data_IF_727330744904
#
_entry.id   IF_727330744904
#
_cell.length_a   1.000
_cell.length_b   1.000
_cell.length_c   1.000
_cell.angle_alpha   90.00
_cell.angle_beta   90.00
_cell.angle_gamma   90.00
#
_symmetry.space_group_name_H-M   'P 1'
#
loop_
_entity.id
_entity.type
_entity.pdbx_description
1 polymer ?
#
# COMPACT_ATOMS: atom_id res chain seq x y z
N UNK A 1 35.62 57.42 26.20
CA UNK A 1 35.91 56.57 25.30
C UNK A 1 35.70 54.68 25.60
N UNK A 2 34.40 54.30 26.08
CA UNK A 2 34.30 52.94 26.24
C UNK A 2 32.98 52.44 26.13
N UNK A 3 31.86 53.11 25.21
CA UNK A 3 30.41 51.98 25.46
C UNK A 3 30.18 51.50 24.06
N UNK A 4 31.16 51.33 23.31
CA UNK A 4 30.61 50.29 21.45
C UNK A 4 31.19 48.99 21.83
N UNK A 5 31.51 48.59 22.85
CA UNK A 5 31.70 46.80 22.97
C UNK A 5 30.53 45.82 23.09
N UNK A 6 29.36 46.74 24.02
CA UNK A 6 28.24 45.38 24.64
C UNK A 6 26.71 45.07 23.77
N UNK A 7 27.25 46.42 22.23
CA UNK A 7 25.86 45.55 21.87
C UNK A 7 26.12 44.46 20.85
N UNK A 8 27.14 44.73 20.08
CA UNK A 8 27.70 43.74 19.00
C UNK A 8 27.26 41.79 19.71
N UNK A 9 27.49 41.99 20.92
CA UNK A 9 27.74 40.24 21.46
C UNK A 9 26.02 39.83 21.69
N UNK A 10 25.61 41.40 22.00
CA UNK A 10 24.27 40.39 22.45
C UNK A 10 23.08 40.41 21.19
N UNK A 11 23.05 40.84 20.40
CA UNK A 11 22.69 40.69 18.68
C UNK A 11 23.22 39.46 18.41
N UNK A 12 24.38 39.06 18.61
CA UNK A 12 25.19 37.53 17.90
C UNK A 12 24.39 36.53 18.86
N UNK A 13 24.34 37.14 20.05
CA UNK A 13 23.82 35.74 20.78
C UNK A 13 21.95 35.99 20.31
N UNK A 14 21.17 36.64 20.08
CA UNK A 14 20.21 36.92 20.21
C UNK A 14 19.98 36.25 18.54
N UNK A 15 20.86 36.22 17.06
CA UNK A 15 20.89 35.81 16.06
C UNK A 15 21.46 34.19 15.93
N UNK A 16 21.98 33.51 17.12
CA UNK A 16 22.31 32.71 17.58
C UNK A 16 21.56 31.37 17.79
N UNK A 17 20.47 32.56 19.19
CA UNK A 17 19.45 31.15 19.54
C UNK A 17 18.12 31.15 18.47
N UNK A 18 18.02 32.70 17.96
CA UNK A 18 17.23 32.23 16.47
C UNK A 18 17.33 31.10 15.84
N UNK A 19 18.31 30.94 15.30
CA UNK A 19 18.89 30.26 14.38
C UNK A 19 18.78 28.87 14.57
N UNK A 20 19.23 28.54 15.72
CA UNK A 20 18.65 27.09 16.86
C UNK A 20 17.76 26.95 16.97
N UNK A 21 16.47 28.05 17.30
CA UNK A 21 15.13 27.30 17.46
C UNK A 21 14.91 27.45 16.06
N UNK A 22 15.01 27.89 14.77
CA UNK A 22 14.34 27.33 13.75
C UNK A 22 15.01 26.06 13.04
N UNK A 23 16.69 25.88 13.53
CA UNK A 23 16.76 24.50 12.96
C UNK A 23 15.38 23.13 14.04
N UNK A 24 15.35 23.28 15.17
CA UNK A 24 14.61 22.77 16.23
C UNK A 24 13.45 22.29 15.59
N UNK A 25 12.93 23.68 14.40
CA UNK A 25 11.30 23.37 14.47
C UNK A 25 11.61 22.99 12.79
N UNK A 26 12.24 22.37 12.08
CA UNK A 26 12.17 20.97 11.41
C UNK A 26 12.17 20.02 11.95
N UNK A 27 10.76 19.59 12.68
CA UNK A 27 10.63 18.58 13.31
C UNK A 27 10.57 17.26 11.90
N UNK A 28 11.40 16.76 11.78
CA UNK A 28 11.12 15.66 10.76
C UNK A 28 9.95 15.22 11.35
N UNK A 29 8.71 15.22 10.06
CA UNK A 29 7.61 15.12 10.00
C UNK A 29 7.93 13.37 9.96
N UNK A 30 7.16 12.80 10.69
CA UNK A 30 7.41 11.10 10.83
C UNK A 30 6.78 10.84 9.75
N UNK A 31 7.51 10.49 8.64
CA UNK A 31 6.70 9.97 7.20
C UNK A 31 5.38 9.00 7.93
N UNK A 32 4.06 9.37 7.43
CA UNK A 32 3.08 8.52 7.76
C UNK A 32 3.48 6.94 7.26
N UNK A 33 3.36 5.78 7.95
CA UNK A 33 4.15 4.12 7.87
C UNK A 33 2.82 3.51 6.69
N UNK A 34 3.52 3.46 5.77
CA UNK A 34 2.70 2.31 4.55
C UNK A 34 2.62 0.72 5.27
N UNK A 35 1.34 0.54 5.26
CA UNK A 35 1.55 -0.70 5.37
C UNK A 35 0.50 -1.54 4.38
N UNK A 36 1.38 -2.71 3.90
CA UNK A 36 0.67 -3.55 3.14
C UNK A 36 0.52 -5.37 3.52
N UNK A 37 -0.44 -5.88 3.36
CA UNK A 37 -0.96 -6.81 3.58
C UNK A 37 -0.92 -7.65 2.63
N UNK A 38 -0.17 -8.96 2.51
CA UNK A 38 -0.43 -9.77 1.58
C UNK A 38 -0.82 -11.11 1.65
N UNK A 39 -2.25 -11.20 1.05
CA UNK A 39 -3.24 -12.55 1.81
C UNK A 39 -2.63 -13.91 0.78
N UNK A 40 -2.32 -14.80 0.93
CA UNK A 40 -2.15 -16.05 0.82
C UNK A 40 -3.76 -17.09 -0.05
N UNK A 41 -3.73 -17.56 -0.80
CA UNK A 41 -4.69 -18.47 -1.05
C UNK A 41 -5.07 -19.54 -0.23
N UNK A 42 -5.73 -20.43 -0.62
CA UNK A 42 -5.69 -21.35 0.07
C UNK A 42 -4.20 -22.22 0.58
N UNK A 43 -4.80 -23.34 2.12
CA UNK A 43 -3.23 -23.87 1.93
C UNK A 43 -2.10 -23.15 2.29
N UNK A 44 -1.96 -21.89 1.77
CA UNK A 44 -0.78 -20.71 2.05
C UNK A 44 0.37 -21.50 1.49
N UNK A 45 0.61 -22.75 1.30
CA UNK A 45 1.98 -23.14 -0.19
C UNK A 45 1.83 -22.65 -1.14
N UNK A 46 1.13 -22.41 -1.88
CA UNK A 46 1.07 -22.06 -3.40
C UNK A 46 1.29 -20.87 -3.71
N UNK A 47 1.18 -19.81 -3.18
CA UNK A 47 1.19 -18.10 -2.82
C UNK A 47 2.50 -17.95 -2.31
N UNK A 48 3.51 -18.53 -2.71
CA UNK A 48 4.66 -18.34 -2.23
C UNK A 48 5.29 -16.76 -2.99
N UNK A 49 5.00 -16.53 -3.76
CA UNK A 49 5.24 -15.20 -4.66
C UNK A 49 4.93 -14.15 -3.85
N UNK A 50 4.51 -13.87 -3.13
CA UNK A 50 3.86 -13.04 -1.86
C UNK A 50 4.92 -12.86 -0.91
N UNK A 51 5.49 -13.99 -0.62
CA UNK A 51 6.86 -13.90 0.65
C UNK A 51 7.76 -13.30 -0.04
N UNK A 52 8.09 -13.78 -1.27
CA UNK A 52 9.23 -12.64 -2.30
C UNK A 52 9.11 -11.11 -1.91
N UNK A 53 7.92 -11.16 -2.43
CA UNK A 53 7.02 -9.45 -2.79
C UNK A 53 7.63 -9.27 -1.48
N UNK A 54 6.80 -9.56 -0.47
CA UNK A 54 7.04 -8.61 0.91
C UNK A 54 8.56 -8.76 1.49
N UNK A 55 9.36 -9.61 1.38
CA UNK A 55 10.71 -9.61 1.52
C UNK A 55 11.15 -8.68 0.76
N UNK A 56 11.00 -8.33 -0.24
CA UNK A 56 11.86 -7.11 -1.42
C UNK A 56 11.07 -5.84 -1.01
N UNK A 57 9.58 -5.50 -0.41
CA UNK A 57 9.37 -4.56 -0.36
C UNK A 57 9.70 -4.50 2.23
N UNK A 58 10.12 -5.30 2.34
CA UNK A 58 10.66 -4.89 3.57
C UNK A 58 12.28 -4.39 3.46
N UNK A 59 12.86 -4.91 2.80
CA UNK A 59 13.98 -4.35 2.57
C UNK A 59 14.23 -2.96 1.19
N UNK A 60 12.88 -2.77 1.21
CA UNK A 60 12.86 -1.10 1.10
C UNK A 60 12.31 0.12 2.02
N UNK A 61 12.23 -0.76 2.99
CA UNK A 61 11.65 -0.08 4.48
C UNK A 61 10.11 -0.18 4.72
N UNK A 62 9.05 -0.70 3.49
CA UNK A 62 8.40 -0.66 3.64
C UNK A 62 8.07 -1.77 4.53
N UNK A 63 6.66 -1.63 5.68
CA UNK A 63 6.11 -2.60 6.56
C UNK A 63 4.59 -3.64 5.62
N UNK A 64 5.71 -4.62 5.44
CA UNK A 64 4.88 -5.84 4.40
C UNK A 64 5.07 -6.50 5.37
N UNK A 65 3.48 -7.40 5.45
CA UNK A 65 3.41 -8.68 5.94
C UNK A 65 2.47 -9.50 5.37
N UNK A 66 2.81 -11.16 5.13
CA UNK A 66 2.57 -12.05 4.89
C UNK A 66 1.22 -13.19 5.56
N UNK A 67 -0.11 -12.98 4.57
CA UNK A 67 -0.88 -13.68 6.07
C UNK A 67 -1.52 -14.56 5.35
N UNK A 68 -1.58 -15.51 6.20
CA UNK A 68 -2.69 -16.79 5.96
C UNK A 68 -4.34 -16.41 5.06
N UNK A 69 -4.79 -17.04 4.70
CA UNK A 69 -5.79 -16.67 4.04
C UNK A 69 -7.55 -17.08 5.37
N UNK A 70 -7.21 -17.47 6.16
CA UNK A 70 -8.04 -17.86 7.72
C UNK A 70 -7.55 -16.58 8.74
N UNK A 71 -6.64 -15.80 8.63
CA UNK A 71 -6.64 -14.83 9.46
C UNK A 71 -7.19 -13.54 9.41
N UNK A 72 -7.29 -13.60 7.90
CA UNK A 72 -8.06 -12.28 7.60
C UNK A 72 -8.73 -11.36 8.06
N UNK A 73 -9.77 -11.61 9.30
CA UNK A 73 -10.91 -11.30 9.97
C UNK A 73 -9.83 -10.93 11.26
N UNK A 74 -8.82 -11.51 11.48
CA UNK A 74 -7.92 -10.51 12.74
C UNK A 74 -7.27 -9.72 12.14
N UNK A 75 -6.26 -9.58 11.20
CA UNK A 75 -5.95 -8.80 10.46
C UNK A 75 -6.62 -7.32 10.09
N UNK A 76 -7.83 -7.45 9.95
CA UNK A 76 -9.00 -5.90 10.00
C UNK A 76 -8.82 -5.38 11.27
N UNK A 77 -9.03 -6.35 12.48
CA UNK A 77 -9.21 -5.92 13.64
C UNK A 77 -7.70 -5.14 13.87
N UNK A 78 -6.30 -5.65 13.56
CA UNK A 78 -5.19 -5.13 13.91
C UNK A 78 -5.25 -3.92 12.89
N UNK A 79 -6.02 -3.99 11.50
CA UNK A 79 -5.55 -2.21 10.60
C UNK A 79 -6.38 -1.47 11.85
N UNK A 80 -7.63 -2.14 12.18
CA UNK A 80 -8.53 -0.57 12.87
C UNK A 80 -7.37 -0.33 13.85
N UNK A 81 -7.12 -0.84 14.92
CA UNK A 81 -6.42 -0.75 15.70
C UNK A 81 -5.28 0.54 15.88
N UNK A 82 -4.09 -0.17 14.10
CA UNK A 82 -3.20 0.85 13.29
C UNK A 82 -3.44 2.33 12.95
N UNK A 83 -5.25 2.09 12.63
CA UNK A 83 -5.20 3.38 11.40
C UNK A 83 -5.52 4.61 12.36
N UNK A 84 -6.04 4.05 13.79
CA UNK A 84 -6.37 5.00 14.76
C UNK A 84 -5.23 5.73 15.42
N UNK A 85 -3.65 5.01 14.98
CA UNK A 85 -3.11 5.68 15.96
C UNK A 85 -2.39 7.04 14.89
N UNK A 86 -1.25 7.70 15.50
CA UNK A 86 -1.16 8.59 15.12
C UNK A 86 0.02 9.16 13.12
N UNK A 87 0.61 7.60 13.56
CA UNK A 87 1.44 7.54 12.78
C UNK A 87 1.13 6.47 11.19
N UNK A 88 -0.41 6.24 11.32
CA UNK A 88 -1.10 5.71 9.90
C UNK A 88 -0.82 7.06 8.84
N UNK A 89 -0.52 5.60 7.88
CA UNK A 89 -0.34 6.18 6.37
C UNK A 89 -1.26 5.55 5.43
N UNK A 90 -0.69 5.41 4.54
CA UNK A 90 -1.21 4.26 3.30
C UNK A 90 -1.38 2.86 3.43
N UNK A 91 -2.75 2.36 3.03
CA UNK A 91 -2.99 1.33 3.14
C UNK A 91 -3.21 0.24 2.20
N UNK A 92 -2.34 -0.65 1.87
CA UNK A 92 -2.63 -1.53 0.60
C UNK A 92 -2.91 -3.18 0.73
N UNK A 93 -3.88 -3.82 0.29
CA UNK A 93 -4.07 -5.02 0.70
C UNK A 93 -3.76 -5.47 -0.77
N UNK A 94 -2.93 -6.71 -0.71
CA UNK A 94 -3.07 -7.94 -1.97
C UNK A 94 -3.25 -8.95 -2.01
N UNK A 95 -3.70 -9.80 -2.41
CA UNK A 95 -4.10 -11.42 -2.71
C UNK A 95 -4.08 -11.99 -3.57
N UNK A 96 -3.69 -13.44 -3.42
CA UNK A 96 -3.76 -14.06 -4.49
C UNK A 96 -5.21 -15.18 -4.36
N UNK A 97 -5.37 -15.70 -5.60
CA UNK A 97 -6.81 -16.94 -5.26
C UNK A 97 -7.66 -16.17 -4.31
N UNK A 98 -7.86 -17.10 -3.26
CA UNK A 98 -9.03 -17.06 -2.41
C UNK A 98 -8.37 -15.82 -1.52
N UNK A 99 -7.15 -15.66 -1.19
CA UNK A 99 -6.71 -14.35 -1.02
C UNK A 99 -7.19 -13.02 -1.25
N UNK A 100 -7.08 -12.91 -3.01
CA UNK A 100 -7.76 -12.08 -3.14
C UNK A 100 -9.00 -11.84 -2.78
N UNK A 101 -10.13 -13.15 -3.06
CA UNK A 101 -11.25 -12.23 -2.59
C UNK A 101 -11.57 -11.84 -1.00
N UNK A 102 -10.25 -12.39 0.05
CA UNK A 102 -10.34 -11.84 1.22
C UNK A 102 -9.84 -10.64 1.22
N UNK A 103 -9.01 -10.08 0.26
CA UNK A 103 -8.56 -8.51 0.75
C UNK A 103 -9.63 -8.04 0.12
N UNK A 104 -10.76 -7.93 -0.62
CA UNK A 104 -11.98 -6.99 -0.72
C UNK A 104 -12.94 -7.48 0.42
N UNK A 105 -13.51 -8.55 0.72
CA UNK A 105 -13.91 -8.67 2.00
C UNK A 105 -13.28 -7.61 3.19
N UNK A 106 -11.89 -7.89 3.26
CA UNK A 106 -11.28 -6.79 4.70
C UNK A 106 -11.59 -5.57 4.17
N UNK A 107 -11.77 -5.31 2.88
CA UNK A 107 -11.77 -3.78 2.31
C UNK A 107 -13.38 -3.42 2.74
N UNK A 108 -14.15 -4.05 2.48
CA UNK A 108 -15.81 -4.02 3.15
C UNK A 108 -16.01 -4.44 4.54
N UNK A 109 -15.29 -5.09 5.10
CA UNK A 109 -15.02 -4.38 6.75
C UNK A 109 -14.81 -3.52 7.08
N UNK A 110 -14.12 -3.25 6.52
CA UNK A 110 -12.93 -1.60 6.90
C UNK A 110 -13.68 -0.40 6.30
N UNK A 111 -14.68 -0.15 5.05
CA UNK A 111 -15.55 0.58 4.86
C UNK A 111 -16.39 0.57 5.87
N UNK A 112 -17.11 -0.27 6.76
CA UNK A 112 -18.05 0.02 7.85
C UNK A 112 -17.24 0.85 8.86
N UNK A 113 -16.14 0.75 9.14
CA UNK A 113 -15.04 1.86 10.11
C UNK A 113 -14.73 2.90 9.11
N UNK A 114 -15.34 3.08 8.33
CA UNK A 114 -14.82 4.67 7.24
C UNK A 114 -13.34 4.75 7.05
N UNK A 115 -12.76 3.34 7.27
CA UNK A 115 -11.08 3.68 7.16
C UNK A 115 -10.95 3.16 5.56
N UNK A 116 -10.06 4.26 4.89
CA UNK A 116 -9.54 3.65 3.34
C UNK A 116 -8.79 3.36 2.46
N UNK A 117 -9.10 2.29 1.95
CA UNK A 117 -7.75 1.57 1.33
C UNK A 117 -7.31 2.20 0.33
N UNK A 118 -5.76 2.39 0.40
CA UNK A 118 -5.42 3.14 -0.89
C UNK A 118 -5.24 2.81 -2.26
N UNK A 119 -4.76 0.94 -2.17
CA UNK A 119 -4.66 0.22 -2.97
C UNK A 119 -5.57 -1.35 -2.63
N UNK A 120 -6.38 -1.54 -3.38
CA UNK A 120 -6.42 -3.18 -3.66
C UNK A 120 -5.72 -3.79 -4.98
N UNK A 121 -5.09 -5.01 -4.54
CA UNK A 121 -4.48 -5.89 -6.07
C UNK A 121 -4.72 -7.39 -5.32
N UNK A 122 -5.78 -8.06 -6.53
CA UNK A 122 -6.31 -9.12 -6.86
C UNK A 122 -5.15 -9.93 -8.18
N UNK A 123 -4.82 -10.96 -7.71
CA UNK A 123 -3.76 -11.77 -8.68
C UNK A 123 -4.56 -12.86 -8.44
N UNK A 124 -5.72 -13.42 -9.75
CA UNK A 124 -6.27 -14.57 -10.29
C UNK A 124 -7.59 -14.84 -9.09
N UNK A 125 -8.33 -14.21 -8.96
CA UNK A 125 -9.11 -13.88 -8.11
C UNK A 125 -9.96 -15.44 -7.96
N UNK A 126 -10.61 -16.21 -7.11
CA UNK A 126 -11.53 -17.19 -7.08
C UNK A 126 -12.97 -16.82 -7.60
N UNK A 127 -13.53 -15.82 -6.99
CA UNK A 127 -14.68 -14.88 -7.83
C UNK A 127 -14.32 -13.75 -7.66
N UNK A 128 -15.76 -13.31 -8.54
CA UNK A 128 -15.70 -11.88 -9.01
C UNK A 128 -16.35 -10.72 -8.70
N UNK A 129 -16.13 -10.68 -6.56
CA UNK A 129 -16.62 -9.91 -5.96
C UNK A 129 -16.05 -8.36 -6.22
N UNK A 130 -17.23 -7.60 -6.42
CA UNK A 130 -16.89 -6.05 -6.70
C UNK A 130 -16.25 -5.24 -5.51
N UNK A 131 -15.56 -4.53 -6.40
CA UNK A 131 -14.93 -3.48 -5.38
C UNK A 131 -15.45 -2.69 -4.52
N UNK A 132 -15.46 -2.30 -3.23
CA UNK A 132 -16.24 -1.46 -2.69
C UNK A 132 -15.56 0.01 -2.72
N UNK A 133 -16.53 1.10 -2.09
CA UNK A 133 -16.56 2.47 -2.49
C UNK A 133 -15.01 3.12 -1.52
N UNK A 134 -14.90 2.42 -0.40
CA UNK A 134 -13.51 2.98 0.16
C UNK A 134 -12.46 2.93 -0.25
N UNK A 135 -12.12 2.21 -1.72
CA UNK A 135 -11.02 2.05 -2.19
C UNK A 135 -10.82 2.54 -3.11
N UNK A 136 -9.58 3.70 -2.78
CA UNK A 136 -8.90 4.48 -4.03
C UNK A 136 -8.83 3.83 -5.08
N UNK A 137 -7.77 3.26 -5.34
CA UNK A 137 -7.38 2.28 -6.61
C UNK A 137 -7.58 0.75 -6.39
N UNK A 138 -7.89 0.38 -7.39
CA UNK A 138 -7.68 -1.33 -7.71
C UNK A 138 -7.42 -1.84 -9.06
N UNK A 139 -6.57 -3.06 -8.89
CA UNK A 139 -5.84 -3.42 -10.21
C UNK A 139 -5.73 -4.94 -9.77
N UNK A 140 -6.74 -5.74 -10.80
CA UNK A 140 -6.91 -7.33 -10.90
C UNK A 140 -5.84 -7.73 -11.89
N UNK A 141 -5.44 -8.27 -11.59
CA UNK A 141 -4.47 -9.53 -12.86
C UNK A 141 -5.01 -10.98 -12.56
N UNK A 142 -5.54 -11.55 -13.89
CA UNK A 142 -6.59 -12.58 -14.11
C UNK A 142 -5.91 -12.85 -15.48
N UNK A 143 -5.67 -14.12 -15.87
CA UNK A 143 -5.12 -14.68 -17.24
C UNK A 143 -6.20 -15.69 -17.73
N UNK A 144 -7.26 -15.12 -18.82
CA UNK A 144 -8.29 -15.80 -19.51
C UNK A 144 -7.64 -16.10 -20.77
N UNK A 145 -7.80 -17.40 -21.48
CA UNK A 145 -8.61 -18.26 -20.99
C UNK A 145 -7.89 -19.05 -19.72
N UNK A 146 -8.36 -18.86 -18.48
CA UNK A 146 -7.75 -19.97 -17.60
C UNK A 146 -8.07 -19.57 -15.87
N UNK A 147 -7.41 -18.57 -15.27
CA UNK A 147 -7.49 -18.34 -13.90
C UNK A 147 -8.04 -17.15 -13.25
N UNK A 148 -9.30 -16.65 -12.94
CA UNK A 148 -9.37 -15.05 -12.95
C UNK A 148 -10.49 -14.74 -13.86
N UNK A 149 -10.99 -13.70 -13.80
CA UNK A 149 -11.67 -12.94 -14.85
C UNK A 149 -11.79 -11.63 -14.33
N UNK A 150 -12.17 -10.20 -15.02
CA UNK A 150 -12.55 -9.15 -14.46
C UNK A 150 -13.71 -9.05 -13.56
N UNK A 151 -13.06 -8.47 -12.71
CA UNK A 151 -13.62 -7.74 -11.61
C UNK A 151 -14.66 -6.43 -12.05
N UNK A 152 -15.86 -6.37 -10.93
CA UNK A 152 -16.27 -5.12 -11.14
C UNK A 152 -15.97 -4.05 -9.82
N UNK A 153 -17.13 -3.51 -9.88
CA UNK A 153 -17.32 -2.32 -8.49
C UNK A 153 -18.12 -1.91 -8.14
N UNK A 154 -19.04 -1.80 -6.79
CA UNK A 154 -20.00 -1.18 -6.03
C UNK A 154 -20.30 0.08 -6.96
N UNK A 155 -21.67 0.29 -7.24
CA UNK A 155 -22.46 1.19 -7.37
C UNK A 155 -21.76 2.73 -6.79
N UNK A 156 -21.31 2.77 -5.65
CA UNK A 156 -20.56 4.13 -5.50
C UNK A 156 -19.40 4.16 -4.82
N UNK A 157 -18.40 3.25 -5.81
CA UNK A 157 -17.16 2.99 -6.35
C UNK A 157 -17.03 4.30 -6.90
N UNK A 158 -15.97 5.35 -6.57
CA UNK A 158 -15.34 6.29 -7.65
C UNK A 158 -13.74 6.31 -7.65
N UNK A 159 -13.32 5.18 -7.36
CA UNK A 159 -11.79 4.98 -7.56
C UNK A 159 -11.58 4.86 -9.18
N UNK A 160 -10.54 3.95 -9.09
CA UNK A 160 -9.59 3.86 -10.21
C UNK A 160 -9.68 1.92 -10.33
N UNK A 161 -10.72 0.98 -10.77
CA UNK A 161 -10.37 -0.45 -10.94
C UNK A 161 -9.91 -0.56 -12.74
N UNK A 162 -8.40 -0.99 -12.30
CA UNK A 162 -7.77 -1.93 -13.76
C UNK A 162 -8.03 -3.03 -13.21
N UNK A 163 -8.44 -3.80 -14.58
CA UNK A 163 -8.38 -5.20 -15.23
C UNK A 163 -7.51 -5.52 -15.98
N UNK A 164 -6.23 -6.38 -15.98
CA UNK A 164 -5.23 -6.91 -16.31
C UNK A 164 -5.31 -8.39 -16.85
N UNK A 165 -5.49 -8.67 -17.97
CA UNK A 165 -5.66 -10.14 -18.52
C UNK A 165 -4.38 -10.33 -18.81
N UNK A 166 -3.70 -11.14 -18.53
CA UNK A 166 -2.28 -11.75 -18.72
C UNK A 166 -2.45 -12.66 -19.37
N UNK A 167 -3.43 -13.11 -20.39
CA UNK A 167 -3.90 -13.98 -21.61
C UNK A 167 -2.68 -14.37 -22.72
N UNK A 168 -2.20 -15.46 -23.28
CA UNK A 168 -1.37 -15.76 -24.15
C UNK A 168 -0.35 -16.14 -23.41
N UNK A 169 0.08 -15.93 -22.02
CA UNK A 169 1.10 -16.84 -21.26
C UNK A 169 1.24 -18.34 -20.93
N UNK A 170 0.99 -18.84 -21.70
CA UNK A 170 0.73 -20.06 -21.19
C UNK A 170 1.46 -21.00 -20.00
N UNK A 171 2.22 -19.77 -19.76
CA UNK A 171 3.32 -20.58 -18.80
C UNK A 171 2.44 -20.18 -17.20
N UNK A 172 1.30 -19.18 -17.19
CA UNK A 172 1.26 -18.41 -16.23
C UNK A 172 -0.06 -18.89 -15.81
N UNK A 173 0.17 -20.93 -15.42
CA UNK A 173 -1.07 -20.98 -14.72
C UNK A 173 -1.36 -20.86 -13.04
N UNK A 174 -3.02 -20.97 -12.46
CA UNK A 174 -2.90 -19.83 -10.81
C UNK A 174 -2.02 -20.45 -10.08
N UNK A 175 -1.09 -21.38 -10.05
CA UNK A 175 -0.11 -21.22 -8.91
C UNK A 175 1.05 -20.69 -9.60
N UNK A 176 1.70 -20.31 -10.63
CA UNK A 176 2.68 -19.50 -10.59
C UNK A 176 2.35 -17.93 -11.09
N UNK A 177 1.33 -18.08 -11.40
CA UNK A 177 0.43 -16.06 -11.73
C UNK A 177 1.37 -15.12 -10.66
N UNK A 178 1.60 -15.15 -9.25
CA UNK A 178 1.76 -14.59 -8.39
C UNK A 178 3.04 -14.48 -8.58
N UNK A 179 4.09 -15.36 -8.91
CA UNK A 179 5.51 -15.80 -9.42
C UNK A 179 5.56 -14.84 -9.98
N UNK A 180 4.96 -15.13 -11.16
CA UNK A 180 5.74 -14.33 -12.55
C UNK A 180 6.63 -12.92 -12.27
N UNK A 181 7.35 -12.84 -12.80
CA UNK A 181 8.46 -11.85 -12.61
C UNK A 181 7.59 -10.42 -12.95
N UNK A 182 7.15 -10.11 -14.03
CA UNK A 182 6.16 -9.12 -14.64
C UNK A 182 5.31 -8.84 -13.75
N UNK A 183 4.37 -10.10 -13.28
CA UNK A 183 3.24 -9.61 -12.34
C UNK A 183 4.31 -8.72 -10.80
N UNK A 184 5.00 -9.99 -10.56
CA UNK A 184 6.31 -9.22 -8.95
C UNK A 184 6.34 -7.66 -9.17
N UNK A 185 6.95 -7.59 -10.67
CA UNK A 185 7.63 -5.98 -10.82
C UNK A 185 6.29 -4.86 -11.03
N UNK A 186 5.25 -5.24 -11.71
CA UNK A 186 3.92 -4.19 -11.65
C UNK A 186 3.21 -4.44 -10.09
N UNK A 187 3.54 -5.20 -9.20
CA UNK A 187 2.54 -5.05 -8.27
C UNK A 187 3.77 -4.16 -7.28
N UNK A 188 5.04 -4.43 -7.11
CA UNK A 188 5.88 -4.00 -6.49
C UNK A 188 5.98 -2.14 -7.25
N UNK A 189 6.22 -1.79 -8.44
CA UNK A 189 5.65 -0.48 -8.54
C UNK A 189 4.52 0.53 -8.20
N UNK A 190 3.49 -0.71 -8.60
CA UNK A 190 1.78 0.15 -7.80
C UNK A 190 2.06 0.75 -6.53
N UNK A 191 2.49 -0.47 -5.63
CA UNK A 191 2.84 -0.14 -4.22
C UNK A 191 3.95 0.92 -3.82
N UNK A 192 4.17 0.96 -4.75
CA UNK A 192 5.80 2.39 -4.37
C UNK A 192 5.02 3.49 -4.74
N UNK A 193 4.23 3.24 -5.88
CA UNK A 193 3.77 4.63 -6.22
C UNK A 193 2.72 5.28 -5.36
N UNK A 194 2.29 4.33 -4.40
CA UNK A 194 0.98 4.62 -3.43
C UNK A 194 2.04 5.93 -2.21
N UNK A 195 3.22 5.65 -1.73
CA UNK A 195 3.89 6.10 -1.03
C UNK A 195 4.47 7.78 -1.49
N UNK A 196 4.35 7.89 -2.72
CA UNK A 196 4.68 9.15 -3.45
C UNK A 196 3.42 10.47 -3.10
N UNK A 197 3.79 11.29 -2.38
CA UNK A 197 2.61 12.83 -2.81
C UNK A 197 2.44 13.02 -4.37
N UNK A 198 0.86 13.04 -3.97
CA UNK A 198 0.64 13.39 -5.85
C UNK A 198 1.36 13.95 -6.56
N UNK A 199 1.57 14.98 -6.36
CA UNK A 199 2.53 16.02 -6.86
C UNK A 199 3.78 15.40 -7.37
N UNK A 200 4.74 14.06 -6.90
CA UNK A 200 5.46 14.38 -7.63
C UNK A 200 5.42 12.71 -8.33
N UNK A 201 3.90 11.96 -8.21
CA UNK A 201 3.41 10.82 -9.12
C UNK A 201 3.25 11.51 -11.03
N UNK A 202 2.44 12.66 -10.63
CA UNK A 202 2.29 13.60 -12.02
C UNK A 202 4.05 13.80 -12.70
N UNK A 203 4.77 14.69 -12.25
CA UNK A 203 5.96 14.12 -12.44
C UNK A 203 6.57 13.54 -13.57
N UNK A 204 6.79 12.16 -13.23
CA UNK A 204 7.04 11.14 -13.88
C UNK A 204 6.41 10.42 -14.94
N UNK A 205 4.87 10.92 -14.68
CA UNK A 205 4.31 10.20 -15.81
C UNK A 205 4.01 10.73 -16.98
N UNK A 206 5.09 12.25 -17.44
CA UNK A 206 5.31 12.86 -18.50
C UNK A 206 6.53 12.64 -18.72
#
# INVERSE_FOLDING_TARGET
>A
MLLRGQQGTKMQRLLGILCVAIALLWSSATKAETRVYLLRGWFGVFSTGLDTLATELRSKGIKAETVGHLAWKTTVSNIIKWHASANSGPLVLVGHSQGANNVIDMARLLQRENIPVDLVITIAPAGQDPIPSNVVRAINYYNSPGWGAPITADAGYHGKLTNINLGGDIGLYHMAIDKSPRVQAEVKRAIMAVQQPPAQAEAQAR
#
